data_IF_914983513434
#
_entry.id   IF_914983513434
#
_cell.length_a   1.000
_cell.length_b   1.000
_cell.length_c   1.000
_cell.angle_alpha   90.00
_cell.angle_beta   90.00
_cell.angle_gamma   90.00
#
_symmetry.space_group_name_H-M   'P 1'
#
loop_
_entity.id
_entity.type
_entity.pdbx_description
1 polymer ?
#
# COMPACT_ATOMS: atom_id res chain seq x y z
N UNK A 1 -10.88 16.36 29.21
CA UNK A 1 -12.27 15.52 29.01
C UNK A 1 -13.53 16.33 29.95
N UNK A 2 -14.40 16.22 29.41
CA UNK A 2 -15.63 16.83 29.97
C UNK A 2 -15.93 16.05 30.44
N UNK A 3 -16.48 15.84 32.28
CA UNK A 3 -17.51 14.81 32.93
C UNK A 3 -18.77 14.77 32.36
N UNK A 4 -19.53 15.44 31.44
CA UNK A 4 -21.04 15.37 30.98
C UNK A 4 -20.11 14.79 29.37
N UNK A 5 -19.73 14.97 28.84
CA UNK A 5 -19.05 14.36 27.60
C UNK A 5 -18.78 12.94 27.67
N UNK A 6 -18.28 12.75 28.63
CA UNK A 6 -17.52 10.94 29.00
C UNK A 6 -18.53 10.88 29.53
N UNK A 7 -19.77 11.00 30.17
CA UNK A 7 -20.90 10.33 30.63
C UNK A 7 -22.02 10.21 29.53
N UNK A 8 -22.21 10.68 28.44
CA UNK A 8 -22.76 10.74 27.17
C UNK A 8 -22.15 9.63 26.29
N UNK A 9 -21.12 9.66 26.21
CA UNK A 9 -20.18 8.63 25.50
C UNK A 9 -20.33 7.78 25.93
N UNK A 10 -20.82 7.15 27.27
CA UNK A 10 -20.55 5.61 27.89
C UNK A 10 -22.01 5.50 27.89
N UNK A 11 -22.83 6.48 28.54
CA UNK A 11 -24.14 5.83 27.70
C UNK A 11 -25.02 5.52 26.19
N UNK A 12 -24.32 6.17 25.16
CA UNK A 12 -24.46 5.99 23.81
C UNK A 12 -23.64 4.70 23.70
N UNK A 13 -22.45 4.18 24.08
CA UNK A 13 -21.82 3.03 24.00
C UNK A 13 -22.61 2.41 24.12
N UNK A 14 -23.76 2.28 25.83
CA UNK A 14 -23.44 0.95 26.58
C UNK A 14 -24.97 0.84 25.60
N UNK A 15 -25.84 1.46 25.15
CA UNK A 15 -27.15 1.52 24.64
C UNK A 15 -27.01 0.78 23.13
N UNK A 16 -26.10 1.34 22.60
CA UNK A 16 -25.42 0.14 21.42
C UNK A 16 -24.97 -1.09 21.46
N UNK A 17 -24.50 -1.63 23.08
CA UNK A 17 -23.87 -2.74 22.77
C UNK A 17 -24.97 -3.96 22.67
N UNK A 18 -26.31 -4.07 23.21
CA UNK A 18 -26.93 -5.05 22.76
C UNK A 18 -27.46 -5.58 21.15
N UNK A 19 -27.66 -4.52 20.70
CA UNK A 19 -27.88 -4.53 18.97
C UNK A 19 -26.46 -5.32 18.48
N UNK A 20 -25.36 -4.96 19.03
CA UNK A 20 -24.20 -5.16 18.51
C UNK A 20 -23.82 -6.47 18.90
N UNK A 21 -24.07 -7.01 20.17
CA UNK A 21 -23.90 -8.44 19.99
C UNK A 21 -25.20 -9.06 19.49
N UNK A 22 -26.31 -8.58 19.22
CA UNK A 22 -26.92 -9.47 18.45
C UNK A 22 -27.11 -9.90 16.91
N UNK A 23 -25.77 -8.57 16.85
CA UNK A 23 -25.93 -8.59 15.10
C UNK A 23 -24.55 -9.32 14.81
N UNK A 24 -23.43 -9.99 16.16
CA UNK A 24 -22.09 -10.22 16.11
C UNK A 24 -22.10 -11.49 14.95
N UNK A 25 -22.89 -12.70 15.34
CA UNK A 25 -22.65 -13.47 14.36
C UNK A 25 -22.63 -13.36 12.45
N UNK A 26 -23.74 -12.15 12.65
CA UNK A 26 -23.68 -12.01 11.00
C UNK A 26 -22.30 -11.22 11.05
N UNK A 27 -22.21 -10.51 11.76
CA UNK A 27 -20.78 -9.40 10.91
C UNK A 27 -19.31 -10.61 11.30
N UNK A 28 -19.23 -11.59 12.13
CA UNK A 28 -18.02 -12.64 11.89
C UNK A 28 -18.20 -13.64 10.72
N UNK A 29 -19.26 -13.59 10.07
CA UNK A 29 -19.82 -13.98 8.79
C UNK A 29 -19.32 -13.54 8.09
N UNK A 30 -19.37 -11.85 7.41
CA UNK A 30 -19.63 -10.84 6.64
C UNK A 30 -18.21 -10.84 7.17
N UNK A 31 -16.57 -10.46 8.18
CA UNK A 31 -15.70 -10.57 8.17
C UNK A 31 -15.01 -12.01 7.82
N UNK A 32 -15.12 -12.89 7.60
CA UNK A 32 -14.89 -13.98 7.38
C UNK A 32 -14.45 -14.04 5.43
N UNK A 33 -16.08 -13.72 5.15
CA UNK A 33 -15.88 -14.00 3.48
C UNK A 33 -15.78 -12.63 3.07
N UNK A 34 -15.14 -11.80 3.37
CA UNK A 34 -15.14 -10.12 2.88
C UNK A 34 -13.87 -10.41 2.07
N UNK A 35 -13.55 -10.26 0.74
CA UNK A 35 -12.38 -10.18 -0.57
C UNK A 35 -12.75 -9.02 -0.71
N UNK A 36 -11.17 -8.46 -1.18
CA UNK A 36 -11.12 -7.49 -2.23
C UNK A 36 -11.66 -7.61 -3.40
N UNK A 37 -11.92 -6.59 -3.77
CA UNK A 37 -12.48 -6.65 -5.38
C UNK A 37 -11.31 -7.06 -6.08
N UNK A 38 -11.78 -7.40 -7.53
CA UNK A 38 -10.83 -7.93 -8.82
C UNK A 38 -10.71 -7.00 -9.81
N UNK A 39 -10.63 -6.44 -10.45
CA UNK A 39 -10.22 -6.07 -11.74
C UNK A 39 -10.02 -7.27 -12.62
N UNK A 40 -11.22 -7.33 -13.68
CA UNK A 40 -10.76 -8.00 -14.78
C UNK A 40 -9.49 -8.45 -15.74
N UNK A 41 -9.16 -9.33 -15.58
CA UNK A 41 -7.96 -9.59 -16.31
C UNK A 41 -7.64 -11.18 -16.52
N UNK A 42 -6.94 -11.28 -17.88
CA UNK A 42 -6.74 -12.20 -18.66
C UNK A 42 -4.84 -12.87 -18.18
N UNK A 43 -4.61 -13.84 -17.69
CA UNK A 43 -3.42 -14.12 -17.47
C UNK A 43 -2.31 -14.82 -19.15
N UNK A 44 -1.48 -14.12 -19.20
CA UNK A 44 -0.81 -13.88 -20.69
C UNK A 44 0.33 -14.80 -20.82
N UNK A 45 0.73 -14.83 -19.43
CA UNK A 45 2.10 -15.63 -19.00
C UNK A 45 1.93 -16.29 -17.94
N UNK A 46 2.74 -17.57 -17.76
CA UNK A 46 2.96 -17.88 -16.31
C UNK A 46 4.30 -18.69 -16.61
N UNK A 47 5.25 -18.36 -15.36
CA UNK A 47 6.28 -18.90 -15.12
C UNK A 47 6.81 -19.48 -13.72
N UNK A 48 6.33 -20.22 -12.89
CA UNK A 48 6.50 -20.50 -11.54
C UNK A 48 5.45 -19.71 -11.15
N UNK A 49 5.53 -19.23 -9.88
CA UNK A 49 5.28 -18.00 -8.88
C UNK A 49 4.54 -16.76 -10.08
N UNK A 50 5.60 -16.42 -10.90
CA UNK A 50 5.32 -15.25 -11.82
C UNK A 50 4.08 -15.43 -12.71
N UNK A 51 3.19 -14.45 -12.86
CA UNK A 51 2.02 -13.97 -13.95
C UNK A 51 2.01 -12.88 -14.32
N UNK A 52 2.07 -12.45 -16.04
CA UNK A 52 1.87 -11.40 -16.73
C UNK A 52 -0.08 -11.61 -16.89
N UNK A 53 -0.46 -10.57 -16.14
CA UNK A 53 -1.98 -10.06 -15.89
C UNK A 53 -1.77 -9.06 -16.93
N UNK A 54 -2.38 -8.85 -18.25
CA UNK A 54 -3.42 -7.89 -19.04
C UNK A 54 -4.50 -7.80 -18.85
N UNK A 55 -4.79 -6.45 -18.32
CA UNK A 55 -5.99 -5.93 -18.00
C UNK A 55 -6.94 -4.98 -19.50
N UNK A 56 -8.10 -5.18 -19.78
CA UNK A 56 -8.33 -5.11 -20.52
C UNK A 56 -8.65 -2.84 -20.67
N UNK A 57 -8.16 -2.32 -21.33
CA UNK A 57 -8.20 -0.88 -21.29
C UNK A 57 -9.79 -0.67 -21.37
N UNK A 58 -10.31 0.54 -20.34
CA UNK A 58 -12.01 0.95 -20.31
C UNK A 58 -11.80 2.38 -21.29
N UNK A 59 -11.20 2.64 -21.76
CA UNK A 59 -11.17 3.93 -22.63
C UNK A 59 -11.31 3.77 -24.10
N UNK A 60 -12.17 4.36 -24.85
CA UNK A 60 -12.08 4.15 -26.09
C UNK A 60 -10.71 4.22 -27.17
N UNK A 61 -11.00 3.65 -28.00
CA UNK A 61 -9.55 3.12 -28.85
C UNK A 61 -8.38 4.60 -29.33
N UNK A 62 -9.31 5.76 -29.10
CA UNK A 62 -8.84 7.25 -29.22
C UNK A 62 -8.69 7.85 -28.58
N UNK A 63 -8.84 7.44 -27.33
CA UNK A 63 -8.00 8.24 -26.10
C UNK A 63 -7.02 7.43 -25.35
N UNK A 64 -6.38 5.85 -25.96
CA UNK A 64 -5.83 5.65 -25.55
C UNK A 64 -3.96 5.84 -26.12
N UNK A 65 -3.41 5.34 -24.68
CA UNK A 65 -1.54 6.19 -24.92
C UNK A 65 -0.85 4.94 -26.35
N UNK A 66 -0.11 5.21 -26.60
CA UNK A 66 0.75 4.02 -27.51
C UNK A 66 1.62 3.27 -26.49
N UNK A 67 2.33 4.08 -25.43
CA UNK A 67 3.09 3.39 -24.20
C UNK A 67 2.21 3.17 -23.27
N UNK A 68 2.39 1.09 -23.77
CA UNK A 68 1.29 0.49 -22.48
C UNK A 68 2.18 0.68 -21.24
N UNK A 69 1.49 0.70 -20.05
CA UNK A 69 1.72 0.67 -18.97
C UNK A 69 1.94 -0.70 -18.16
N UNK A 70 3.02 -0.78 -17.36
CA UNK A 70 3.54 -2.25 -16.86
C UNK A 70 3.76 -1.90 -15.61
N UNK A 71 2.70 -2.44 -14.82
CA UNK A 71 3.25 -2.41 -12.85
C UNK A 71 3.46 -3.68 -12.46
N UNK A 72 4.67 -3.64 -11.99
CA UNK A 72 5.55 -4.32 -11.80
C UNK A 72 5.24 -4.44 -9.65
N UNK A 73 4.62 -5.52 -9.38
CA UNK A 73 4.31 -5.34 -7.84
C UNK A 73 5.41 -5.55 -6.89
N UNK A 74 5.44 -4.94 -5.75
CA UNK A 74 6.68 -5.61 -4.77
C UNK A 74 5.95 -6.67 -4.46
N UNK A 75 7.43 -7.40 -4.00
CA UNK A 75 7.15 -9.07 -4.00
C UNK A 75 6.72 -9.70 -3.35
N UNK A 76 5.90 -8.34 -2.24
CA UNK A 76 5.21 -9.21 -0.88
C UNK A 76 3.62 -8.71 -1.12
N UNK A 77 3.34 -8.20 -1.94
CA UNK A 77 1.94 -7.40 -2.18
C UNK A 77 0.95 -8.59 -2.98
N UNK A 78 -0.03 -8.86 -2.86
CA UNK A 78 -0.92 -8.61 -3.28
C UNK A 78 -1.62 -7.57 -4.13
N UNK A 79 -1.61 -8.02 -5.63
CA UNK A 79 -2.22 -6.80 -6.47
C UNK A 79 -3.52 -6.39 -6.35
N UNK A 80 -4.44 -7.01 -5.52
CA UNK A 80 -5.83 -6.35 -5.41
C UNK A 80 -5.74 -5.70 -4.62
N UNK A 81 -4.75 -4.90 -3.64
CA UNK A 81 -4.73 -3.66 -2.53
C UNK A 81 -5.52 -2.51 -3.74
N UNK A 82 -5.12 -2.54 -4.94
CA UNK A 82 -5.80 -1.59 -5.74
C UNK A 82 -7.46 -1.65 -5.86
N UNK A 83 -7.60 -2.77 -5.18
CA UNK A 83 -8.94 -2.92 -6.10
C UNK A 83 -10.11 -3.12 -4.18
N UNK A 84 -9.62 -2.25 -3.47
CA UNK A 84 -10.13 -1.93 -2.46
C UNK A 84 -11.14 -0.87 -1.89
N UNK A 85 -11.39 -0.12 -3.51
CA UNK A 85 -12.43 0.97 -3.93
C UNK A 85 -13.76 0.04 -3.96
N UNK A 86 -15.00 0.06 -3.70
CA UNK A 86 -15.31 -0.30 -3.67
C UNK A 86 -16.45 0.62 -4.72
N UNK A 87 -17.20 -0.64 -5.42
CA UNK A 87 -18.08 -0.09 -6.77
C UNK A 87 -18.65 0.81 -6.72
N UNK A 88 -19.35 1.54 -5.65
CA UNK A 88 -19.92 2.85 -5.22
C UNK A 88 -19.79 3.81 -5.52
N UNK A 89 -18.20 3.61 -6.01
CA UNK A 89 -17.46 4.69 -6.34
C UNK A 89 -16.67 4.88 -7.74
N UNK A 90 -17.15 3.98 -8.65
CA UNK A 90 -16.35 3.88 -10.20
C UNK A 90 -15.95 2.28 -9.60
N UNK A 91 -15.76 1.56 -11.20
CA UNK A 91 -15.09 0.40 -10.93
C UNK A 91 -13.43 0.12 -10.67
N UNK A 92 -12.66 -0.39 -9.80
CA UNK A 92 -11.57 -0.38 -9.54
C UNK A 92 -10.75 -0.26 -10.71
N UNK A 93 -9.99 0.40 -10.45
CA UNK A 93 -9.16 1.43 -11.24
C UNK A 93 -9.69 1.52 -12.64
N UNK A 94 -11.10 2.30 -12.32
CA UNK A 94 -11.61 2.53 -13.60
C UNK A 94 -11.32 4.26 -13.97
N UNK A 95 -9.99 4.38 -15.10
CA UNK A 95 -9.79 5.69 -15.61
C UNK A 95 -10.44 6.05 -16.65
N UNK A 96 -11.73 7.12 -15.87
CA UNK A 96 -12.61 7.74 -16.29
C UNK A 96 -11.92 8.91 -16.95
N UNK A 97 -11.94 9.36 -17.56
CA UNK A 97 -11.56 11.02 -18.30
C UNK A 97 -12.06 12.06 -17.73
N UNK A 98 -11.76 12.81 -16.41
CA UNK A 98 -12.45 13.75 -15.90
C UNK A 98 -12.47 15.27 -16.53
N UNK A 99 -13.36 15.26 -17.71
CA UNK A 99 -13.65 16.31 -18.46
C UNK A 99 -13.75 17.66 -17.37
N UNK A 100 -12.69 18.74 -17.93
CA UNK A 100 -12.92 19.96 -17.58
C UNK A 100 -13.80 20.00 -16.54
N UNK A 101 -13.24 20.19 -14.94
CA UNK A 101 -13.50 21.21 -13.88
C UNK A 101 -12.10 21.35 -13.35
N UNK A 102 -11.42 23.27 -13.59
CA UNK A 102 -11.29 24.05 -12.59
C UNK A 102 -11.83 24.09 -11.12
N UNK A 103 -11.48 23.46 -10.04
CA UNK A 103 -11.55 23.35 -9.15
C UNK A 103 -10.29 23.77 -7.81
N UNK A 104 -10.36 25.61 -7.91
CA UNK A 104 -9.75 25.84 -7.20
C UNK A 104 -9.49 25.28 -5.42
N UNK A 105 -8.23 25.35 -5.01
CA UNK A 105 -7.99 24.80 -3.62
C UNK A 105 -8.76 25.55 -2.43
N UNK A 106 -9.46 24.49 -2.28
CA UNK A 106 -10.39 24.75 -0.72
C UNK A 106 -9.61 24.54 0.33
N UNK A 107 -9.87 25.76 1.25
CA UNK A 107 -8.63 25.43 2.41
C UNK A 107 -9.54 24.56 3.11
N UNK A 108 -8.71 23.52 3.80
CA UNK A 108 -9.44 22.80 5.15
C UNK A 108 -9.46 23.62 6.11
N UNK A 109 -10.77 23.69 6.33
CA UNK A 109 -11.24 24.17 7.95
C UNK A 109 -10.57 23.00 9.11
N UNK A 110 -9.81 23.82 9.86
CA UNK A 110 -9.50 22.87 10.92
C UNK A 110 -10.01 22.72 12.08
N UNK A 111 -10.81 21.91 12.63
CA UNK A 111 -11.24 21.41 13.46
C UNK A 111 -11.37 19.65 13.55
N UNK A 112 -11.11 18.52 14.25
CA UNK A 112 -10.69 18.79 15.73
C UNK A 112 -9.14 17.85 15.92
N UNK A 113 -8.40 18.50 16.30
CA UNK A 113 -7.24 18.10 16.96
C UNK A 113 -7.61 17.72 18.56
N UNK A 114 -7.48 16.30 18.57
CA UNK A 114 -7.54 15.77 19.91
C UNK A 114 -6.59 15.32 20.81
N UNK A 115 -5.95 16.43 21.13
CA UNK A 115 -4.52 16.19 22.08
C UNK A 115 -4.40 15.31 23.16
N UNK A 116 -4.21 14.03 23.06
CA UNK A 116 -4.16 13.51 24.45
C UNK A 116 -2.60 13.55 25.33
N UNK A 117 -2.37 13.68 26.63
CA UNK A 117 -1.61 14.09 27.11
C UNK A 117 0.02 13.34 26.41
N UNK A 118 0.83 13.99 26.25
CA UNK A 118 2.41 13.66 25.57
C UNK A 118 3.01 12.60 26.45
N UNK A 119 2.89 11.74 26.68
CA UNK A 119 4.15 10.24 27.27
C UNK A 119 5.43 10.91 26.49
N UNK A 120 6.46 11.03 27.25
CA UNK A 120 7.37 11.24 26.79
C UNK A 120 7.79 10.09 25.72
N UNK A 121 8.65 10.57 24.60
CA UNK A 121 8.65 9.66 22.95
C UNK A 121 10.30 8.93 24.34
N UNK A 122 9.83 7.83 24.07
CA UNK A 122 10.91 6.68 23.43
C UNK A 122 11.14 6.63 21.88
N UNK A 123 12.17 6.91 21.99
CA UNK A 123 13.03 7.08 20.58
C UNK A 123 12.07 5.69 19.28
N UNK A 124 11.40 6.24 18.84
CA UNK A 124 10.80 5.50 17.63
C UNK A 124 11.70 5.93 16.58
N UNK A 125 12.59 4.57 16.88
CA UNK A 125 12.64 3.81 15.82
C UNK A 125 11.66 3.60 14.70
N UNK A 126 12.04 4.45 13.33
CA UNK A 126 10.96 4.04 12.22
C UNK A 126 10.96 2.70 11.76
N UNK A 127 10.01 2.16 11.11
CA UNK A 127 9.70 0.89 10.92
C UNK A 127 10.94 0.31 9.90
N UNK A 128 11.60 0.97 9.10
CA UNK A 128 12.98 0.49 8.73
C UNK A 128 13.98 0.14 9.58
N UNK A 129 14.70 0.63 10.62
CA UNK A 129 15.03 0.95 11.81
C UNK A 129 14.88 -0.12 12.38
N UNK A 130 13.38 -0.10 12.78
CA UNK A 130 13.04 -1.60 13.19
C UNK A 130 13.25 -2.66 12.88
N UNK A 131 13.37 -2.77 11.57
CA UNK A 131 13.41 -3.81 10.48
C UNK A 131 14.98 -4.12 10.33
N UNK A 132 16.05 -3.63 10.31
CA UNK A 132 16.81 -3.56 10.40
C UNK A 132 17.73 -4.19 11.64
N UNK A 133 16.96 -3.54 12.67
CA UNK A 133 17.16 -3.63 14.45
C UNK A 133 17.13 -5.50 14.62
N UNK A 134 16.06 -5.95 13.97
CA UNK A 134 15.88 -7.33 13.86
C UNK A 134 16.10 -7.86 12.96
N UNK A 135 16.86 -7.93 11.68
CA UNK A 135 17.46 -7.83 10.89
C UNK A 135 18.90 -8.43 11.21
N UNK A 136 19.48 -7.33 11.87
CA UNK A 136 20.36 -7.49 12.59
C UNK A 136 20.70 -8.65 13.26
N UNK A 137 19.30 -8.41 14.41
CA UNK A 137 19.74 -9.84 15.57
C UNK A 137 19.21 -11.15 15.47
N UNK A 138 19.08 -11.28 13.90
CA UNK A 138 18.41 -12.38 13.80
C UNK A 138 19.20 -13.17 12.22
N UNK A 139 19.44 -14.42 12.03
CA UNK A 139 20.43 -14.33 10.66
C UNK A 139 19.73 -14.92 10.41
N UNK A 140 19.44 -14.02 8.92
CA UNK A 140 18.21 -14.48 7.49
C UNK A 140 18.68 -15.66 6.66
N UNK A 141 19.74 -16.30 7.32
CA UNK A 141 20.00 -17.72 6.67
C UNK A 141 19.34 -18.62 7.59
N UNK A 142 19.14 -18.43 8.50
CA UNK A 142 18.22 -19.58 9.55
C UNK A 142 17.07 -19.66 9.17
N UNK A 143 16.21 -18.62 8.80
CA UNK A 143 15.00 -18.51 8.34
C UNK A 143 14.92 -19.29 7.24
N UNK A 144 15.90 -18.69 5.95
CA UNK A 144 16.03 -19.80 4.36
C UNK A 144 16.16 -21.11 4.46
N UNK A 145 17.22 -21.57 5.60
CA UNK A 145 17.35 -23.20 6.06
C UNK A 145 16.49 -23.79 6.86
N UNK A 146 15.80 -23.02 7.27
CA UNK A 146 14.01 -23.73 7.80
C UNK A 146 13.10 -23.84 7.00
N UNK A 147 12.89 -22.86 6.10
CA UNK A 147 11.22 -22.68 4.98
C UNK A 147 12.22 -22.62 4.15
N UNK A 148 11.96 -23.71 2.37
CA UNK A 148 12.02 -23.31 1.38
C UNK A 148 11.49 -22.30 0.63
N UNK A 149 10.21 -21.46 1.06
CA UNK A 149 9.44 -21.04 0.88
C UNK A 149 8.96 -20.18 2.48
N UNK A 150 9.37 -19.03 2.39
CA UNK A 150 9.25 -18.48 4.05
C UNK A 150 7.19 -18.24 3.98
N UNK A 151 6.58 -18.36 4.89
CA UNK A 151 5.23 -18.44 4.47
C UNK A 151 4.94 -16.76 5.09
N UNK A 152 3.76 -16.37 4.47
CA UNK A 152 3.41 -15.23 4.95
C UNK A 152 2.91 -14.85 6.20
N UNK A 153 2.08 -15.91 7.02
CA UNK A 153 2.14 -15.39 8.60
C UNK A 153 3.38 -15.32 9.33
N UNK A 154 4.50 -15.10 8.57
CA UNK A 154 5.86 -15.46 9.40
C UNK A 154 6.09 -14.11 9.22
N UNK A 155 5.96 -13.47 8.37
CA UNK A 155 6.18 -11.72 7.98
C UNK A 155 4.76 -10.81 8.42
N UNK A 156 3.48 -11.33 8.64
CA UNK A 156 2.55 -10.91 9.14
C UNK A 156 2.50 -10.46 10.50
N UNK A 157 3.05 -11.60 10.97
CA UNK A 157 3.71 -11.78 12.52
C UNK A 157 5.00 -10.53 13.17
N UNK A 158 5.36 -10.52 12.10
CA UNK A 158 7.02 -9.30 11.66
C UNK A 158 6.10 -8.37 12.39
N UNK A 159 5.17 -7.72 10.86
CA UNK A 159 4.23 -7.05 10.81
C UNK A 159 3.65 -6.01 12.12
N UNK A 160 3.16 -6.92 12.80
CA UNK A 160 1.92 -6.95 13.95
C UNK A 160 3.07 -6.63 15.32
N UNK A 161 4.06 -7.28 15.27
CA UNK A 161 4.73 -6.97 16.45
C UNK A 161 5.35 -5.45 16.76
N UNK A 162 5.23 -4.90 14.93
CA UNK A 162 5.83 -3.27 15.13
C UNK A 162 5.12 -2.34 16.25
N UNK A 163 3.56 -2.72 16.16
CA UNK A 163 2.48 -1.85 16.23
C UNK A 163 1.59 -2.42 17.15
N UNK A 164 1.92 -3.92 18.28
CA UNK A 164 1.31 -4.26 18.89
C UNK A 164 -0.07 -3.81 19.72
N UNK A 165 0.53 -2.50 20.27
CA UNK A 165 -1.28 -2.15 20.88
C UNK A 165 -2.19 -2.29 19.65
N UNK A 166 -1.42 -1.11 18.49
CA UNK A 166 -2.84 -0.79 17.13
C UNK A 166 -3.25 -2.54 16.80
N UNK A 167 -2.38 -3.08 16.71
CA UNK A 167 -3.08 -4.17 16.34
C UNK A 167 -3.90 -5.59 16.83
N UNK A 168 -3.37 -5.44 18.38
CA UNK A 168 -3.81 -6.18 19.41
C UNK A 168 -5.16 -5.69 19.87
N UNK A 169 -5.25 -4.17 20.32
CA UNK A 169 -5.60 -3.48 21.01
C UNK A 169 -6.79 -2.41 20.63
N UNK A 170 -6.43 -1.63 20.00
CA UNK A 170 -6.90 -0.45 19.10
C UNK A 170 -7.71 -1.09 17.88
N UNK A 171 -7.23 -1.69 16.98
CA UNK A 171 -7.70 -2.12 15.86
C UNK A 171 -9.40 -2.71 16.13
N UNK A 172 -9.01 -4.14 16.90
CA UNK A 172 -10.47 -4.81 17.45
C UNK A 172 -11.27 -3.86 18.11
N UNK A 173 -11.37 -2.55 19.45
CA UNK A 173 -11.86 -1.60 19.71
C UNK A 173 -12.54 -1.00 18.63
N UNK A 174 -11.75 -0.63 17.58
CA UNK A 174 -12.27 0.61 16.87
C UNK A 174 -13.36 -0.43 15.97
N UNK A 175 -12.84 -1.91 15.78
CA UNK A 175 -13.65 -2.25 14.93
C UNK A 175 -15.55 -2.49 15.70
N UNK A 176 -15.27 -3.27 17.01
CA UNK A 176 -16.13 -3.32 17.89
C UNK A 176 -17.15 -1.70 18.05
N UNK A 177 -16.36 -0.73 18.16
CA UNK A 177 -17.00 0.55 18.44
C UNK A 177 -17.89 0.73 16.53
N UNK A 178 -17.68 0.26 16.01
CA UNK A 178 -18.60 0.33 14.20
C UNK A 178 -19.25 -1.13 13.70
N UNK A 179 -19.41 -1.90 14.89
CA UNK A 179 -19.61 -3.43 14.51
C UNK A 179 -21.13 -3.18 13.52
N UNK A 180 -21.66 -2.17 13.83
CA UNK A 180 -23.93 -1.48 13.94
C UNK A 180 -22.94 -1.52 12.33
N UNK A 181 -22.02 -1.26 11.36
CA UNK A 181 -22.00 -0.39 10.01
C UNK A 181 -21.45 -1.40 9.28
N UNK A 182 -21.91 -2.02 8.37
CA UNK A 182 -21.50 -3.27 7.64
C UNK A 182 -20.49 -2.98 6.36
N UNK A 183 -20.51 -2.10 6.24
CA UNK A 183 -19.67 -1.13 4.94
C UNK A 183 -18.28 -1.31 6.07
N UNK A 184 -17.99 -0.75 7.08
CA UNK A 184 -16.88 -0.87 7.89
C UNK A 184 -16.30 -1.96 8.27
N UNK A 185 -17.22 -3.10 8.23
CA UNK A 185 -17.02 -4.60 8.96
C UNK A 185 -16.51 -5.51 7.19
N UNK A 186 -17.14 -5.13 6.38
CA UNK A 186 -16.28 -5.33 4.93
C UNK A 186 -15.80 -4.83 4.62
N UNK A 187 -15.33 -4.04 4.85
CA UNK A 187 -13.70 -3.03 4.65
C UNK A 187 -12.48 -3.35 5.32
N UNK A 188 -12.89 -3.54 7.03
CA UNK A 188 -12.04 -4.43 7.67
C UNK A 188 -11.56 -5.56 7.11
N UNK A 189 -12.69 -6.76 6.80
CA UNK A 189 -12.65 -7.82 6.45
C UNK A 189 -11.77 -7.92 5.00
N UNK A 190 -12.13 -6.88 3.99
CA UNK A 190 -10.98 -6.99 2.86
C UNK A 190 -9.93 -6.77 2.94
N UNK A 191 -9.10 -5.80 4.43
CA UNK A 191 -7.92 -5.72 4.49
C UNK A 191 -7.33 -6.77 5.50
N UNK A 192 -8.12 -7.36 6.26
CA UNK A 192 -7.40 -8.42 6.57
C UNK A 192 -7.59 -9.41 5.57
N UNK A 193 -8.23 -9.67 4.77
CA UNK A 193 -7.86 -10.93 3.54
C UNK A 193 -6.77 -11.18 3.34
N UNK A 194 -6.60 -9.45 2.44
CA UNK A 194 -5.25 -9.29 1.44
C UNK A 194 -4.47 -9.44 2.57
N UNK A 195 -4.11 -8.90 3.21
CA UNK A 195 -3.04 -9.03 4.34
C UNK A 195 -2.28 -10.14 4.83
N UNK A 196 -3.53 -11.33 4.60
CA UNK A 196 -2.89 -13.36 5.09
C UNK A 196 -3.08 -13.58 3.88
N UNK A 197 -2.82 -13.08 2.50
CA UNK A 197 -2.70 -13.38 1.11
C UNK A 197 -1.64 -13.45 0.19
N UNK A 198 -0.46 -12.78 1.02
CA UNK A 198 0.82 -12.58 0.06
C UNK A 198 1.46 -13.95 -0.25
N UNK A 199 1.61 -13.72 -1.21
CA UNK A 199 2.49 -15.02 -2.28
C UNK A 199 4.11 -15.19 -0.81
N UNK A 200 4.02 -16.78 -0.65
CA UNK A 200 5.56 -16.67 -0.23
C UNK A 200 6.44 -16.77 -0.90
N UNK A 201 7.87 -16.43 -0.23
CA UNK A 201 8.98 -15.95 -0.59
C UNK A 201 10.13 -16.94 -0.71
N UNK A 202 10.81 -17.29 -1.82
CA UNK A 202 12.41 -18.11 -1.49
C UNK A 202 12.70 -17.94 -0.58
N UNK A 203 12.92 -19.06 0.02
CA UNK A 203 14.01 -18.86 1.79
C UNK A 203 15.24 -17.91 0.64
N UNK A 204 15.84 -18.30 -0.38
CA UNK A 204 17.17 -17.69 -0.85
C UNK A 204 16.88 -16.42 -1.06
N UNK A 205 15.87 -15.62 -1.59
CA UNK A 205 15.48 -14.50 -2.00
C UNK A 205 15.19 -13.79 -0.95
N UNK A 206 14.81 -14.60 0.30
CA UNK A 206 14.74 -13.49 1.65
C UNK A 206 15.76 -13.00 1.96
N UNK A 207 16.66 -13.97 2.37
CA UNK A 207 18.13 -13.90 2.85
C UNK A 207 19.40 -13.03 2.05
N UNK A 208 19.08 -12.99 0.39
CA UNK A 208 19.53 -11.53 -0.14
C UNK A 208 19.56 -10.54 -0.20
N UNK A 209 18.00 -11.04 -0.37
CA UNK A 209 16.94 -8.81 0.24
C UNK A 209 17.58 -8.33 1.66
N UNK A 210 17.49 -9.28 2.93
CA UNK A 210 17.64 -8.53 4.17
C UNK A 210 19.06 -8.73 4.00
N UNK A 211 20.12 -9.74 4.01
CA UNK A 211 21.45 -9.48 3.94
C UNK A 211 21.89 -7.61 2.93
N UNK A 212 21.64 -8.25 1.71
CA UNK A 212 22.67 -7.62 0.67
C UNK A 212 21.64 -6.16 0.62
N UNK A 213 20.22 -5.79 0.73
CA UNK A 213 20.06 -4.65 0.60
C UNK A 213 19.31 -4.07 1.48
N UNK A 214 18.54 -4.63 2.58
CA UNK A 214 17.73 -4.02 3.62
C UNK A 214 19.49 -3.61 4.75
N UNK A 215 20.63 -4.57 5.27
CA UNK A 215 21.36 -4.90 6.29
C UNK A 215 22.45 -3.91 5.50
N UNK A 216 22.80 -4.59 4.34
CA UNK A 216 24.00 -4.05 3.66
C UNK A 216 23.95 -2.99 2.47
N UNK A 217 22.98 -2.53 2.27
CA UNK A 217 22.21 -1.47 0.95
C UNK A 217 23.00 -1.23 0.01
N UNK A 218 23.64 -2.61 -0.53
CA UNK A 218 24.61 -3.02 -1.60
C UNK A 218 23.76 -2.14 -2.74
N UNK A 219 22.92 -2.08 -3.18
CA UNK A 219 21.91 -1.47 -4.49
C UNK A 219 22.67 -0.02 -4.20
N UNK A 220 22.14 1.02 -3.35
CA UNK A 220 22.50 2.25 -3.31
C UNK A 220 24.35 2.46 -3.36
N UNK A 221 25.17 1.29 -2.64
CA UNK A 221 26.15 1.43 -2.34
C UNK A 221 27.19 0.81 -3.74
N UNK A 222 26.08 0.61 -5.22
CA UNK A 222 26.66 0.46 -5.93
C UNK A 222 27.45 -1.13 -6.23
N UNK A 223 27.46 -1.83 -5.20
CA UNK A 223 27.87 -2.90 -5.16
C UNK A 223 26.84 -4.42 -4.96
N UNK A 224 26.00 -4.26 -5.72
CA UNK A 224 24.99 -5.47 -5.65
C UNK A 224 25.06 -5.92 -7.36
N UNK A 225 24.89 -7.25 -7.14
CA UNK A 225 25.01 -8.17 -8.42
C UNK A 225 23.90 -8.82 -8.39
N UNK A 226 23.01 -8.93 -9.49
CA UNK A 226 22.22 -10.02 -9.83
C UNK A 226 22.56 -10.58 -10.95
N UNK A 227 22.46 -12.42 -10.68
CA UNK A 227 22.47 -13.26 -11.81
C UNK A 227 23.86 -12.74 -12.30
N UNK A 228 25.17 -12.47 -11.24
CA UNK A 228 26.22 -12.62 -12.28
C UNK A 228 26.37 -10.79 -12.97
N UNK A 229 25.66 -10.05 -12.75
CA UNK A 229 25.52 -8.73 -13.28
C UNK A 229 25.25 -7.48 -12.52
N UNK A 230 26.65 -6.94 -11.96
CA UNK A 230 26.22 -5.64 -11.62
C UNK A 230 25.13 -4.94 -11.81
N UNK A 231 24.68 -4.37 -11.35
CA UNK A 231 23.39 -3.60 -10.64
C UNK A 231 23.86 -2.11 -10.41
N UNK A 232 23.43 -1.02 -11.68
CA UNK A 232 23.77 0.18 -11.72
C UNK A 232 22.85 1.18 -12.08
N UNK A 233 22.49 1.61 -11.48
CA UNK A 233 21.45 2.68 -10.93
C UNK A 233 21.64 4.06 -11.86
N UNK A 234 23.07 4.60 -12.85
CA UNK A 234 23.51 5.54 -13.12
C UNK A 234 22.95 5.15 -14.67
N UNK A 235 22.27 3.67 -15.28
CA UNK A 235 21.99 3.12 -15.74
C UNK A 235 20.39 3.65 -16.30
N UNK A 236 19.64 3.84 -15.53
CA UNK A 236 17.97 4.68 -15.41
C UNK A 236 18.03 5.92 -15.91
N UNK A 237 18.45 6.50 -16.96
CA UNK A 237 18.50 7.91 -17.93
C UNK A 237 16.89 7.98 -17.82
N UNK A 238 15.44 7.42 -18.11
CA UNK A 238 14.37 7.59 -18.63
C UNK A 238 13.60 8.22 -17.26
N UNK A 239 12.89 9.10 -17.77
CA UNK A 239 11.94 9.72 -16.57
C UNK A 239 11.46 9.11 -15.23
N UNK A 240 11.87 9.34 -14.44
CA UNK A 240 10.88 9.05 -12.66
C UNK A 240 10.36 9.22 -11.72
N UNK A 241 9.02 8.92 -11.89
CA UNK A 241 8.67 9.29 -10.55
C UNK A 241 8.52 8.31 -9.27
N UNK A 242 8.45 9.15 -8.51
CA UNK A 242 8.60 8.61 -7.03
C UNK A 242 7.26 9.11 -6.16
N UNK A 243 6.74 8.03 -5.77
CA UNK A 243 5.38 8.85 -5.26
C UNK A 243 5.21 8.05 -3.72
N UNK A 244 5.61 8.74 -2.54
CA UNK A 244 5.49 9.31 -1.05
C UNK A 244 4.04 9.16 -0.17
N UNK A 245 4.73 8.59 0.87
CA UNK A 245 3.09 9.08 2.59
C UNK A 245 4.54 9.64 2.70
N UNK A 246 3.98 10.63 3.87
CA UNK A 246 5.05 11.74 3.87
C UNK A 246 5.17 11.23 5.88
N UNK A 247 3.75 10.44 6.12
CA UNK A 247 3.69 9.42 7.35
C UNK A 247 3.98 7.90 7.23
N UNK A 248 4.66 7.50 6.16
CA UNK A 248 5.14 6.40 5.91
C UNK A 248 6.25 6.04 6.82
N UNK A 249 6.16 5.00 7.69
CA UNK A 249 6.85 4.51 9.02
C UNK A 249 7.44 3.20 8.38
N UNK A 250 7.25 2.59 7.38
CA UNK A 250 7.75 1.46 6.71
C UNK A 250 8.73 1.90 5.97
N UNK A 251 8.64 2.47 4.86
CA UNK A 251 9.23 3.25 3.98
C UNK A 251 9.54 4.59 3.56
N UNK A 252 9.68 5.12 5.01
CA UNK A 252 9.87 6.38 5.21
C UNK A 252 10.46 7.11 4.13
N UNK A 253 9.95 8.60 3.86
CA UNK A 253 10.48 9.57 2.69
C UNK A 253 12.55 9.63 2.77
N UNK A 254 12.90 9.59 4.06
CA UNK A 254 14.13 9.87 4.56
C UNK A 254 15.18 8.41 3.71
N UNK A 255 14.24 7.18 3.70
CA UNK A 255 14.72 6.51 2.88
C UNK A 255 14.63 5.92 1.66
N UNK A 256 13.42 6.43 0.96
CA UNK A 256 13.27 6.40 -0.61
C UNK A 256 13.82 7.79 -1.33
N UNK A 257 14.11 8.97 -0.89
CA UNK A 257 14.46 10.01 -1.49
C UNK A 257 15.89 9.71 -2.32
N UNK A 258 16.91 9.07 -1.61
CA UNK A 258 18.43 8.68 -2.02
C UNK A 258 18.31 8.21 -3.64
N UNK A 259 17.21 7.09 -3.78
CA UNK A 259 16.75 6.72 -4.82
C UNK A 259 17.51 7.89 -6.16
N UNK A 260 16.31 8.99 -6.30
CA UNK A 260 16.00 9.71 -6.96
C UNK A 260 17.78 10.90 -7.02
N UNK A 261 18.71 10.78 -6.33
CA UNK A 261 19.96 11.03 -6.39
C UNK A 261 21.02 9.87 -7.43
N UNK A 262 20.52 9.10 -7.04
CA UNK A 262 21.28 7.73 -7.83
C UNK A 262 21.18 7.41 -8.83
N UNK A 263 20.26 7.56 -9.36
CA UNK A 263 19.42 7.80 -10.92
C UNK A 263 20.19 8.55 -12.00
N UNK A 264 20.53 8.17 -13.01
CA UNK A 264 20.71 9.38 -14.14
C UNK A 264 19.65 10.17 -14.61
N UNK A 265 18.50 10.23 -14.65
CA UNK A 265 17.16 10.80 -14.96
C UNK A 265 17.25 12.42 -14.69
N UNK A 266 17.54 12.89 -16.00
CA UNK A 266 17.00 14.08 -15.69
C UNK A 266 15.68 15.06 -15.41
N UNK A 267 14.79 14.12 -15.57
CA UNK A 267 13.51 14.17 -15.75
C UNK A 267 12.67 12.91 -14.17
N UNK A 268 13.26 13.85 -13.17
CA UNK A 268 12.86 13.22 -11.44
C UNK A 268 12.04 14.23 -11.02
N UNK A 269 11.17 13.26 -10.69
CA UNK A 269 10.36 14.25 -9.71
C UNK A 269 9.78 13.07 -8.77
N UNK A 270 9.02 13.65 -7.20
CA UNK A 270 8.86 12.70 -6.33
C UNK A 270 7.29 13.82 -5.68
N UNK A 271 6.29 12.80 -5.94
CA UNK A 271 5.13 13.29 -5.19
C UNK A 271 4.93 12.85 -4.03
N UNK A 272 4.84 13.24 -3.12
CA UNK A 272 4.10 13.36 -1.82
C UNK A 272 2.81 13.53 -0.86
N UNK A 273 2.58 12.26 -0.25
CA UNK A 273 0.96 12.63 0.09
C UNK A 273 0.90 12.54 1.67
N UNK A 274 0.10 13.22 2.12
CA UNK A 274 0.43 13.39 3.72
C UNK A 274 -0.84 11.90 4.23
N UNK A 275 -0.08 10.67 4.17
CA UNK A 275 -0.64 9.30 4.56
C UNK A 275 0.71 8.64 4.88
N UNK A 276 0.18 7.61 5.35
CA UNK A 276 0.80 6.42 5.67
C UNK A 276 1.17 5.32 4.46
N UNK A 277 2.03 4.35 4.58
CA UNK A 277 2.48 3.44 3.08
C UNK A 277 1.15 3.05 2.66
N UNK A 278 0.33 2.09 3.31
CA UNK A 278 -0.95 1.82 2.59
C UNK A 278 -1.69 2.82 2.27
N UNK A 279 -2.29 3.88 2.66
CA UNK A 279 -2.93 4.65 2.58
C UNK A 279 -2.45 5.78 1.35
N UNK A 280 -1.05 5.92 0.53
CA UNK A 280 -0.71 5.87 -0.31
C UNK A 280 -1.75 5.39 -1.65
N UNK A 281 -2.30 3.74 -1.60
CA UNK A 281 -2.96 2.83 -2.36
C UNK A 281 -4.42 3.05 -2.16
N UNK A 282 -4.68 3.18 -0.63
CA UNK A 282 -6.04 2.56 -0.51
C UNK A 282 -7.03 3.69 0.20
N UNK A 283 -6.09 5.25 0.56
CA UNK A 283 -7.28 5.79 1.08
C UNK A 283 -8.06 6.65 0.02
N UNK A 284 -9.35 6.91 0.57
CA UNK A 284 -10.15 7.67 -0.78
C UNK A 284 -9.46 8.68 -1.64
N UNK A 285 -8.75 9.92 -1.02
CA UNK A 285 -8.09 10.61 -1.68
C UNK A 285 -6.84 10.18 -2.21
N UNK A 286 -6.39 8.84 -2.17
CA UNK A 286 -5.24 8.50 -2.84
C UNK A 286 -6.40 8.08 -4.44
N UNK A 287 -7.50 7.29 -4.13
CA UNK A 287 -8.14 7.10 -5.94
C UNK A 287 -8.95 8.84 -6.54
N UNK A 288 -9.30 9.48 -5.48
CA UNK A 288 -9.98 10.95 -6.00
C UNK A 288 -8.93 12.21 -6.07
N UNK A 289 -7.62 12.36 -5.94
CA UNK A 289 -6.37 13.26 -6.12
C UNK A 289 -5.09 12.70 -6.22
N UNK A 290 -4.83 11.77 -5.67
CA UNK A 290 -3.37 11.35 -5.92
C UNK A 290 -2.62 10.46 -7.36
N UNK A 291 -3.33 9.51 -7.68
CA UNK A 291 -3.03 8.99 -8.70
C UNK A 291 -3.77 9.34 -10.23
N UNK A 292 -4.74 10.31 -9.74
CA UNK A 292 -5.13 11.03 -11.11
C UNK A 292 -3.94 12.10 -11.24
N UNK A 293 -2.84 12.13 -10.47
CA UNK A 293 -1.89 13.81 -10.52
C UNK A 293 -0.68 12.72 -11.08
N UNK A 294 -0.48 11.07 -10.29
CA UNK A 294 0.38 10.87 -10.64
C UNK A 294 0.22 10.07 -12.28
N UNK A 295 -0.76 9.93 -12.77
CA UNK A 295 -1.18 9.51 -14.22
C UNK A 295 -1.01 11.01 -15.12
N UNK A 296 -1.79 11.68 -14.56
CA UNK A 296 -1.16 13.16 -15.29
C UNK A 296 0.58 13.10 -16.08
N UNK A 297 1.11 13.13 -14.81
CA UNK A 297 2.80 13.06 -15.02
C UNK A 297 2.95 12.25 -16.17
N UNK A 298 2.40 11.45 -16.24
CA UNK A 298 2.85 9.86 -16.94
C UNK A 298 2.40 10.05 -18.02
N UNK A 299 0.91 10.57 -18.49
CA UNK A 299 0.27 10.99 -19.69
C UNK A 299 1.24 12.00 -20.54
N UNK A 300 1.69 13.37 -20.11
CA UNK A 300 2.69 14.02 -20.08
C UNK A 300 3.95 13.85 -21.23
N UNK A 301 4.40 12.36 -20.81
CA UNK A 301 5.52 11.83 -21.02
C UNK A 301 4.89 10.81 -21.96
N UNK A 302 3.55 10.24 -22.12
CA UNK A 302 3.26 8.71 -22.96
C UNK A 302 2.67 9.29 -24.22
N UNK A 303 3.37 9.48 -25.35
CA UNK A 303 2.38 9.88 -26.74
C UNK A 303 0.81 9.13 -27.01
N UNK A 304 0.30 10.07 -27.98
CA UNK A 304 -1.63 9.97 -28.30
C UNK A 304 -1.11 8.81 -28.94
N UNK A 305 -2.04 8.20 -29.64
CA UNK A 305 -2.10 6.60 -30.67
C UNK A 305 -2.27 8.20 -31.92
N UNK A 306 -1.86 8.17 -32.76
CA UNK A 306 -2.01 8.32 -33.92
C UNK A 306 -2.41 7.30 -35.19
N UNK A 307 -3.94 7.21 -35.05
CA UNK A 307 -4.70 6.54 -35.48
C UNK A 307 -3.72 5.98 -37.14
N UNK A 308 -4.21 4.20 -37.02
CA UNK A 308 -4.13 3.60 -37.42
C UNK A 308 -4.42 4.12 -39.24
N UNK A 309 -3.38 4.02 -40.68
CA UNK A 309 -3.65 4.48 -41.42
C UNK A 309 -4.50 3.32 -42.06
N UNK A 310 -5.67 3.53 -42.75
CA UNK A 310 -6.80 2.68 -43.21
C UNK A 310 -5.93 2.16 -44.57
N UNK A 311 -5.65 0.67 -44.42
CA UNK A 311 -5.11 -0.14 -45.34
C UNK A 311 -6.46 -0.05 -46.65
#
# INVERSE_FOLDING_TARGET
>A
MDPREFYRQTLDRTARTPAKIAQAPLRTGQLATAEPGVTPYEVVYEEGPASLRRYEPRVPADERRDVPLAIAYPFINDPSILDFADDRRGPPLAFETAADGESEPRAADGSDAHTGPSTEAVDNADGIDLVRTLAANHDPQQIADAFDAVPSPLLEAALALRKPVEYTVTNPLRLWDRLDDPAVVEEYGRKRSWAAGGPALSGAAYAEFVTELVLENRLLEGTWELHGRSVDLERIDMPVLLILGTEDEFVPPRAARPFLEAVASEDAAALEFPTSHVGTSVAPEAHDEWWPRAREWLSERSGVSSESEPA
#
